data_IF_656270661129
#
_entry.id   IF_656270661129
#
_cell.length_a   1.000
_cell.length_b   1.000
_cell.length_c   1.000
_cell.angle_alpha   90.00
_cell.angle_beta   90.00
_cell.angle_gamma   90.00
#
_symmetry.space_group_name_H-M   'P 1'
#
loop_
_entity.id
_entity.type
_entity.pdbx_description
1 polymer ?
#
# COMPACT_ATOMS: atom_id res chain seq x y z
N UNK A 1 5.62 39.71 -17.65
CA UNK A 1 5.24 39.02 -16.05
C UNK A 1 4.19 38.17 -16.55
N UNK A 2 4.23 36.69 -16.64
CA UNK A 2 3.03 36.05 -16.92
C UNK A 2 2.69 35.23 -15.61
N UNK A 3 1.66 35.11 -15.48
CA UNK A 3 0.70 35.07 -14.34
C UNK A 3 1.63 33.86 -13.92
N UNK A 4 1.93 33.50 -12.35
CA UNK A 4 2.07 31.74 -11.99
C UNK A 4 1.25 31.60 -11.22
N UNK A 5 0.55 31.40 -12.26
CA UNK A 5 -1.16 30.41 -11.86
C UNK A 5 -0.53 29.43 -10.88
N UNK A 6 -0.84 29.68 -9.35
CA UNK A 6 -0.69 28.51 -8.42
C UNK A 6 -1.60 27.23 -8.90
N UNK A 7 -1.04 26.56 -9.60
CA UNK A 7 -1.52 25.39 -9.75
C UNK A 7 -1.32 24.58 -8.28
N UNK A 8 -2.85 24.40 -7.47
CA UNK A 8 -3.11 24.05 -6.80
C UNK A 8 -2.88 21.96 -7.09
N UNK A 9 -1.79 21.87 -6.38
CA UNK A 9 -1.57 20.28 -7.04
C UNK A 9 -2.51 19.19 -6.44
N UNK A 10 -2.95 19.14 -7.67
CA UNK A 10 -4.18 18.03 -7.30
C UNK A 10 -3.54 16.70 -6.58
N UNK A 11 -3.72 16.28 -5.29
CA UNK A 11 -3.47 14.90 -4.66
C UNK A 11 -4.02 13.82 -5.78
N UNK A 12 -3.23 13.40 -6.53
CA UNK A 12 -3.91 12.51 -7.57
C UNK A 12 -2.64 11.53 -8.07
N UNK A 13 -2.44 10.12 -7.73
CA UNK A 13 -0.95 9.40 -8.19
C UNK A 13 -0.97 9.12 -9.83
N UNK A 14 -2.11 9.89 -10.42
CA UNK A 14 -2.10 10.13 -11.65
C UNK A 14 -1.24 11.26 -12.17
N UNK A 15 -0.20 11.45 -12.29
CA UNK A 15 1.04 12.71 -12.10
C UNK A 15 1.12 12.57 -13.73
N UNK A 16 0.85 11.88 -14.60
CA UNK A 16 1.32 11.62 -15.77
C UNK A 16 -0.56 12.12 -16.72
N UNK A 17 -1.63 12.77 -16.25
CA UNK A 17 -2.43 13.19 -16.71
C UNK A 17 -3.65 12.03 -17.20
N UNK A 18 -3.01 11.17 -16.81
CA UNK A 18 -4.52 9.86 -17.43
C UNK A 18 -4.47 9.15 -16.68
N UNK A 19 -5.86 8.23 -16.26
CA UNK A 19 -6.45 7.53 -15.46
C UNK A 19 -5.88 6.55 -15.44
N UNK A 20 -5.41 6.29 -14.18
CA UNK A 20 -4.56 4.41 -14.15
C UNK A 20 -5.55 3.79 -13.01
N UNK A 21 -7.30 3.40 -13.25
CA UNK A 21 -8.16 2.74 -12.38
C UNK A 21 -7.20 1.20 -11.74
N UNK A 22 -6.23 0.60 -12.50
CA UNK A 22 -5.85 -0.75 -12.25
C UNK A 22 -5.17 -0.51 -10.84
N UNK A 23 -4.08 0.13 -11.58
CA UNK A 23 -2.64 0.85 -10.73
C UNK A 23 -3.33 1.59 -9.38
N UNK A 24 -4.01 2.41 -9.12
CA UNK A 24 -4.67 3.07 -8.13
C UNK A 24 -5.49 2.18 -7.71
N UNK A 25 -6.14 1.09 -8.06
CA UNK A 25 -6.71 -0.38 -7.29
C UNK A 25 -5.63 -0.90 -6.67
N UNK A 26 -4.57 -1.48 -7.22
CA UNK A 26 -3.54 -1.93 -6.43
C UNK A 26 -2.82 -1.01 -5.22
N UNK A 27 -2.61 0.02 -5.34
CA UNK A 27 -2.15 1.16 -4.63
C UNK A 27 -3.22 1.33 -3.72
N UNK A 28 -4.66 1.25 -3.55
CA UNK A 28 -5.41 1.53 -2.33
C UNK A 28 -5.45 -0.47 -1.57
N UNK A 29 -5.49 -0.60 -2.28
CA UNK A 29 -5.26 -2.49 -1.77
C UNK A 29 -4.38 -2.50 -0.82
N UNK A 30 -2.47 -2.02 -1.66
CA UNK A 30 -1.30 -2.45 -0.62
C UNK A 30 -1.92 -1.44 0.62
N UNK A 31 -2.46 -0.55 0.45
CA UNK A 31 -2.50 0.68 1.59
C UNK A 31 -3.37 0.11 2.55
N UNK A 32 -4.65 -0.36 2.29
CA UNK A 32 -5.39 -0.55 2.99
C UNK A 32 -5.07 -1.66 3.87
N UNK A 33 -4.60 -2.83 2.98
CA UNK A 33 -4.10 -4.63 3.78
C UNK A 33 -3.13 -4.05 4.40
N UNK A 34 -1.85 -3.51 4.35
CA UNK A 34 -0.90 -2.70 4.89
C UNK A 34 -1.33 -2.11 5.83
N UNK A 35 -2.13 -1.14 6.43
CA UNK A 35 -2.72 -0.75 7.37
C UNK A 35 -3.44 -1.54 8.39
N UNK A 36 -4.26 -2.46 7.97
CA UNK A 36 -4.63 -3.35 8.64
C UNK A 36 -3.65 -4.25 9.57
N UNK A 37 -2.46 -4.67 8.58
CA UNK A 37 -1.96 -5.63 8.88
C UNK A 37 -1.03 -5.03 9.86
N UNK A 38 -0.59 -4.54 10.25
CA UNK A 38 0.20 -3.15 10.86
C UNK A 38 -0.50 -2.79 12.22
N UNK A 39 -1.47 -2.51 12.24
CA UNK A 39 -2.52 -2.13 13.11
C UNK A 39 -2.86 -3.22 13.91
N UNK A 40 -3.42 -4.29 13.01
CA UNK A 40 -3.96 -5.48 13.86
C UNK A 40 -2.42 -6.19 14.85
N UNK A 41 -1.27 -6.06 14.43
CA UNK A 41 0.12 -6.77 14.58
C UNK A 41 0.36 -6.30 16.33
N UNK A 42 -0.44 -5.47 16.52
CA UNK A 42 0.09 -4.94 18.08
C UNK A 42 -0.87 -6.05 18.92
N UNK A 43 -2.12 -6.76 18.45
CA UNK A 43 -2.94 -7.26 19.38
C UNK A 43 -2.28 -8.75 19.18
N UNK A 44 -1.90 -9.57 20.11
CA UNK A 44 -1.49 -11.06 20.28
C UNK A 44 -2.54 -11.86 19.73
N UNK A 45 -3.97 -12.05 19.98
CA UNK A 45 -4.93 -12.70 19.43
C UNK A 45 -5.91 -12.50 18.08
N UNK A 46 -4.81 -11.23 17.10
CA UNK A 46 -5.13 -10.81 15.77
C UNK A 46 -3.96 -11.46 15.03
N UNK A 47 -3.54 -12.01 15.20
CA UNK A 47 -2.24 -12.12 14.18
C UNK A 47 -2.51 -13.31 12.88
N UNK A 48 -3.69 -13.92 13.36
CA UNK A 48 -4.35 -14.37 12.24
C UNK A 48 -4.42 -13.58 10.92
N UNK A 49 -5.18 -12.88 11.45
CA UNK A 49 -5.81 -11.73 10.45
C UNK A 49 -4.45 -10.46 9.86
N UNK A 50 -3.25 -9.90 10.82
CA UNK A 50 -2.40 -9.34 10.68
C UNK A 50 -1.33 -10.38 9.70
N UNK A 51 -1.45 -11.94 9.54
CA UNK A 51 -0.20 -12.46 8.59
C UNK A 51 -1.03 -12.90 7.14
N UNK A 52 -2.42 -12.94 7.38
CA UNK A 52 -3.08 -13.25 6.19
C UNK A 52 -3.50 -11.55 5.66
N UNK A 53 -3.35 -10.66 6.20
CA UNK A 53 -3.84 -9.24 5.36
C UNK A 53 -2.73 -8.84 4.98
N UNK A 54 -1.31 -8.87 5.79
CA UNK A 54 -0.06 -8.62 5.52
C UNK A 54 0.39 -9.21 4.44
N UNK A 55 0.26 -10.82 4.31
CA UNK A 55 0.72 -11.56 3.08
C UNK A 55 -0.40 -10.72 2.01
N UNK A 56 -1.35 -10.84 1.51
CA UNK A 56 -2.12 -10.30 0.65
C UNK A 56 -1.63 -8.87 0.60
N UNK A 57 -1.51 -8.24 1.04
CA UNK A 57 -0.24 -6.73 1.21
C UNK A 57 0.66 -7.05 0.76
N UNK A 58 1.42 -7.84 0.49
CA UNK A 58 3.03 -7.73 0.06
C UNK A 58 2.76 -8.43 -1.68
N UNK A 59 2.03 -9.52 -1.84
CA UNK A 59 1.23 -9.88 -3.16
C UNK A 59 1.08 -8.74 -3.50
N UNK A 60 0.13 -7.95 -3.51
CA UNK A 60 -0.47 -7.19 -3.92
C UNK A 60 0.33 -5.67 -4.27
N UNK A 61 1.27 -5.17 -3.44
CA UNK A 61 2.30 -4.63 -3.13
C UNK A 61 3.07 -4.60 -4.44
N UNK A 62 3.72 -5.58 -4.19
CA UNK A 62 4.52 -6.41 -4.93
C UNK A 62 4.11 -6.21 -6.44
N UNK A 63 2.97 -6.71 -6.58
CA UNK A 63 2.39 -6.66 -8.15
C UNK A 63 2.05 -5.52 -8.55
N UNK A 64 1.65 -4.30 -7.67
CA UNK A 64 1.28 -3.14 -8.05
C UNK A 64 2.49 -2.28 -8.59
N UNK A 65 3.99 -2.25 -8.02
CA UNK A 65 5.04 -2.25 -7.60
C UNK A 65 5.72 -2.59 -9.60
N UNK A 66 5.29 -3.47 -9.82
CA UNK A 66 5.28 -4.46 -11.35
C UNK A 66 4.63 -3.66 -12.66
N UNK A 67 3.29 -3.23 -11.96
CA UNK A 67 2.56 -2.72 -13.61
C UNK A 67 2.71 -1.19 -13.53
N UNK A 68 3.00 -0.51 -11.85
CA UNK A 68 2.87 1.03 -12.03
C UNK A 68 3.66 1.74 -13.21
N UNK A 69 2.28 2.80 -13.04
CA UNK A 69 3.32 3.82 -14.23
C UNK A 69 4.34 5.28 -13.82
N UNK A 70 3.28 5.68 -13.08
CA UNK A 70 3.84 6.61 -12.22
C UNK A 70 4.74 6.92 -10.95
N UNK A 71 6.29 7.39 -10.74
CA UNK A 71 6.90 7.22 -9.31
C UNK A 71 5.31 7.65 -7.98
N UNK A 72 4.43 8.42 -8.69
CA UNK A 72 3.64 9.06 -7.24
C UNK A 72 2.83 7.04 -6.75
N UNK A 73 2.38 6.33 -7.66
CA UNK A 73 2.03 4.98 -7.14
C UNK A 73 3.29 4.18 -6.45
N UNK A 74 4.02 4.19 -7.22
CA UNK A 74 4.97 3.43 -6.99
C UNK A 74 5.59 3.31 -5.23
N UNK A 75 5.83 4.69 -5.05
CA UNK A 75 6.10 5.57 -3.88
C UNK A 75 4.96 5.11 -3.01
N UNK A 76 3.29 5.33 -3.20
CA UNK A 76 2.45 5.09 -2.16
C UNK A 76 2.69 3.34 -1.95
N UNK A 77 2.53 2.10 -3.09
CA UNK A 77 2.71 1.28 -3.29
C UNK A 77 4.32 0.44 -1.86
N UNK A 78 5.14 1.65 -2.17
CA UNK A 78 6.36 0.63 -1.20
C UNK A 78 6.09 1.33 0.37
N UNK A 79 5.14 2.07 0.41
CA UNK A 79 4.58 2.56 1.84
C UNK A 79 3.39 1.42 2.44
N UNK A 80 2.81 1.03 1.63
CA UNK A 80 1.84 -0.06 1.82
C UNK A 80 2.69 -0.97 2.20
N UNK A 81 3.61 -1.64 0.86
CA UNK A 81 4.22 -3.26 0.95
C UNK A 81 5.25 -2.93 2.70
N UNK A 82 5.82 -1.66 2.98
CA UNK A 82 6.36 -1.43 4.19
C UNK A 82 5.28 -2.34 5.01
N UNK A 83 4.31 -1.34 5.24
CA UNK A 83 3.41 -1.56 6.43
C UNK A 83 3.32 -3.21 6.54
N UNK A 84 2.38 -4.07 5.24
CA UNK A 84 2.72 -5.32 5.02
C UNK A 84 3.64 -6.23 5.50
N UNK A 85 4.55 -6.16 5.49
CA UNK A 85 5.72 -6.36 5.76
C UNK A 85 5.68 -6.87 7.03
N UNK A 86 6.09 -5.48 7.60
CA UNK A 86 5.87 -5.31 9.07
C UNK A 86 5.17 -6.11 9.91
N UNK A 87 3.53 -5.83 9.35
CA UNK A 87 2.36 -6.66 10.00
C UNK A 87 2.37 -8.07 9.84
N UNK A 88 3.22 -8.56 8.59
CA UNK A 88 3.26 -9.62 8.59
C UNK A 88 4.02 -10.53 9.22
N UNK A 89 5.34 -10.09 9.44
CA UNK A 89 6.79 -10.53 10.02
C UNK A 89 6.40 -10.63 11.34
N UNK A 90 5.61 -9.55 12.30
CA UNK A 90 5.16 -9.97 13.84
C UNK A 90 3.67 -10.62 13.53
N UNK A 91 2.83 -10.67 12.77
CA UNK A 91 1.81 -11.70 13.02
C UNK A 91 2.60 -13.45 12.92
N UNK A 92 4.01 -13.77 11.81
CA UNK A 92 4.42 -14.58 11.90
C UNK A 92 4.85 -15.76 12.98
N UNK A 93 5.86 -14.08 13.81
CA UNK A 93 5.92 -14.70 14.88
C UNK A 93 5.19 -15.35 15.68
N UNK A 94 3.47 -15.31 16.07
CA UNK A 94 2.99 -15.32 17.12
C UNK A 94 1.76 -16.84 16.94
N UNK A 95 2.44 -17.33 15.49
CA UNK A 95 1.68 -18.73 15.22
C UNK A 95 1.35 -19.35 13.86
N UNK A 96 1.76 -17.97 12.83
CA UNK A 96 1.93 -18.37 12.15
C UNK A 96 0.71 -17.93 11.38
N UNK A 97 0.35 -18.39 10.11
CA UNK A 97 -1.44 -18.28 9.14
C UNK A 97 -1.92 -19.26 10.14
N UNK A 98 -2.40 -19.71 11.15
CA UNK A 98 -3.00 -20.05 11.57
C UNK A 98 -3.38 -20.07 13.21
#
# INVERSE_FOLDING_TARGET
MALHMERIPHLTFNTDGRRHPRENTFVALALVLGAVAVSTSAFHSLHVISSWTGLAGILSGGWGQYISVTTAERFALIIGLGMAALGFYIGMAHSGLW
#
